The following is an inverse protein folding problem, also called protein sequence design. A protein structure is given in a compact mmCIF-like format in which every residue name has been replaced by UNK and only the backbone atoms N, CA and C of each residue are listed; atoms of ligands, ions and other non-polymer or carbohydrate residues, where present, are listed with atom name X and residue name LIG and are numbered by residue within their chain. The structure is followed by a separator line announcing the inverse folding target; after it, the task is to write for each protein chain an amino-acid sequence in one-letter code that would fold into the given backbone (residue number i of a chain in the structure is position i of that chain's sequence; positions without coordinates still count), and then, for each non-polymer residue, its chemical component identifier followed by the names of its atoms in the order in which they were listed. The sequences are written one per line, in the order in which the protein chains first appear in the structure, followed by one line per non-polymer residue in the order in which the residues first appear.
data_IF_864757848739
#
_entry.id   IF_864757848739
#
_cell.length_a   1.000
_cell.length_b   1.000
_cell.length_c   1.000
_cell.angle_alpha   90.00
_cell.angle_beta   90.00
_cell.angle_gamma   90.00
#
_symmetry.space_group_name_H-M   'P 1'
#
loop_
_entity.id
_entity.type
_entity.pdbx_description
1 polymer ?
#
# COMPACT_ATOMS: atom_id res chain seq x y z
N UNK A 1 -33.43 -22.93 -28.63
CA UNK A 1 -33.18 -21.85 -28.50
C UNK A 1 -33.67 -21.41 -26.29
N UNK A 2 -32.36 -21.34 -25.99
CA UNK A 2 -32.98 -21.17 -24.56
C UNK A 2 -32.97 -19.12 -24.71
N UNK A 3 -34.11 -18.56 -24.57
CA UNK A 3 -33.98 -17.47 -23.86
C UNK A 3 -32.91 -16.65 -23.19
N UNK A 4 -32.02 -16.63 -23.35
CA UNK A 4 -30.45 -15.70 -22.76
C UNK A 4 -31.75 -14.40 -22.01
N UNK A 5 -32.71 -14.72 -21.05
CA UNK A 5 -32.37 -13.26 -20.63
C UNK A 5 -31.67 -13.31 -19.37
N UNK A 6 -30.28 -12.49 -19.75
CA UNK A 6 -29.25 -12.14 -19.02
C UNK A 6 -29.92 -11.48 -17.32
N UNK A 7 -29.83 -12.11 -16.63
CA UNK A 7 -29.55 -11.74 -15.34
C UNK A 7 -28.48 -10.76 -15.00
N UNK A 8 -29.08 -9.62 -14.29
CA UNK A 8 -27.77 -8.15 -14.37
C UNK A 8 -27.07 -8.91 -13.76
N UNK A 9 -25.86 -8.40 -14.22
CA UNK A 9 -24.66 -8.89 -13.28
C UNK A 9 -23.38 -7.53 -12.76
N UNK A 10 -22.85 -7.61 -11.39
CA UNK A 10 -22.40 -7.23 -10.64
C UNK A 10 -20.52 -7.13 -10.96
N UNK A 11 -20.33 -6.00 -11.48
CA UNK A 11 -19.28 -5.70 -11.96
C UNK A 11 -18.02 -5.06 -11.03
N UNK A 12 -16.48 -5.41 -10.38
CA UNK A 12 -15.55 -4.53 -9.79
C UNK A 12 -15.18 -4.69 -10.90
N UNK A 13 -14.58 -3.41 -10.96
CA UNK A 13 -13.59 -2.54 -12.62
C UNK A 13 -12.20 -2.33 -11.68
N UNK A 14 -11.06 -2.68 -12.03
CA UNK A 14 -10.23 -2.64 -11.28
C UNK A 14 -8.74 -2.76 -12.60
N UNK A 15 -8.01 -1.27 -12.40
CA UNK A 15 -6.45 -1.44 -13.12
C UNK A 15 -6.14 -3.20 -13.49
N UNK A 16 -6.26 -3.30 -14.85
CA UNK A 16 -5.90 -4.85 -14.73
C UNK A 16 -6.75 -5.93 -14.88
N UNK A 17 -8.07 -5.91 -14.05
CA UNK A 17 -8.91 -7.13 -13.92
C UNK A 17 -10.10 -6.51 -13.47
N UNK A 18 -11.09 -7.56 -13.82
CA UNK A 18 -12.78 -7.19 -14.18
C UNK A 18 -12.90 -8.61 -12.99
N UNK A 19 -13.86 -8.17 -11.75
CA UNK A 19 -14.57 -9.50 -10.95
C UNK A 19 -15.69 -8.99 -11.47
N UNK A 20 -16.49 -10.34 -11.52
CA UNK A 20 -17.63 -10.66 -12.14
C UNK A 20 -18.18 -11.25 -11.12
N UNK A 21 -19.87 -10.38 -10.67
CA UNK A 21 -20.20 -11.89 -9.33
C UNK A 21 -21.84 -11.92 -10.12
N UNK A 22 -22.46 -12.58 -10.47
CA UNK A 22 -23.23 -13.20 -10.29
C UNK A 22 -24.78 -12.72 -9.50
N UNK A 23 -25.63 -12.30 -10.21
CA UNK A 23 -26.89 -11.31 -9.36
C UNK A 23 -27.62 -12.52 -7.96
N UNK A 24 -27.64 -14.14 -8.83
CA UNK A 24 -28.18 -14.68 -8.25
C UNK A 24 -26.44 -16.13 -8.52
N UNK A 25 -26.52 -16.76 -7.37
CA UNK A 25 -26.00 -18.18 -7.15
C UNK A 25 -26.84 -18.77 -7.29
N UNK A 26 -26.61 -19.68 -7.95
CA UNK A 26 -27.50 -20.75 -8.58
C UNK A 26 -26.66 -22.02 -7.61
N UNK A 27 -27.56 -22.12 -6.82
CA UNK A 27 -27.34 -23.17 -5.63
C UNK A 27 -27.67 -24.26 -6.55
N UNK A 28 -26.44 -25.06 -7.19
CA UNK A 28 -26.81 -26.01 -7.60
C UNK A 28 -26.72 -27.31 -6.34
N UNK A 29 -27.33 -27.83 -6.21
CA UNK A 29 -28.48 -28.66 -5.08
C UNK A 29 -27.03 -29.87 -4.62
N UNK A 30 -26.23 -29.17 -4.01
CA UNK A 30 -25.05 -30.00 -3.41
C UNK A 30 -25.32 -30.24 -1.89
N UNK A 31 -25.83 -31.35 -1.11
CA UNK A 31 -25.97 -31.59 -0.47
C UNK A 31 -25.71 -30.60 0.77
N UNK A 32 -26.47 -30.99 1.53
CA UNK A 32 -26.40 -30.61 3.32
C UNK A 32 -25.59 -31.22 4.05
N UNK A 33 -24.27 -31.76 3.74
CA UNK A 33 -23.40 -32.17 4.54
C UNK A 33 -22.44 -31.13 5.11
N UNK A 34 -22.25 -31.53 6.25
CA UNK A 34 -21.47 -30.11 6.97
C UNK A 34 -22.35 -28.90 7.58
N UNK A 35 -23.14 -29.10 8.72
CA UNK A 35 -23.40 -28.34 9.62
C UNK A 35 -22.05 -28.58 10.47
N UNK A 36 -21.10 -27.19 10.21
CA UNK A 36 -19.92 -27.20 11.43
C UNK A 36 -20.66 -26.92 12.50
N UNK A 37 -20.19 -27.63 13.59
CA UNK A 37 -20.66 -27.27 15.05
C UNK A 37 -20.64 -25.64 15.56
N UNK A 38 -21.43 -24.93 15.74
CA UNK A 38 -21.37 -23.85 16.39
C UNK A 38 -20.61 -23.78 17.56
N UNK A 39 -19.22 -22.84 17.52
CA UNK A 39 -18.45 -23.01 18.95
C UNK A 39 -18.10 -21.25 19.25
N UNK A 40 -18.56 -20.87 20.06
CA UNK A 40 -18.79 -19.63 20.73
C UNK A 40 -17.24 -19.11 21.21
N UNK A 41 -17.15 -17.78 20.86
CA UNK A 41 -15.84 -16.53 20.84
C UNK A 41 -15.56 -16.11 22.59
N UNK A 42 -14.43 -17.35 23.00
CA UNK A 42 -13.90 -16.92 23.95
C UNK A 42 -14.07 -15.24 24.60
N UNK A 43 -13.92 -14.23 24.01
CA UNK A 43 -13.94 -12.81 24.27
C UNK A 43 -15.44 -12.22 24.15
N UNK A 44 -16.15 -12.66 23.40
CA UNK A 44 -17.72 -11.78 23.10
C UNK A 44 -18.75 -12.72 23.24
N UNK A 45 -18.44 -13.98 23.37
CA UNK A 45 -19.38 -15.63 23.50
C UNK A 45 -20.65 -15.15 22.27
N UNK A 46 -20.03 -14.53 21.34
CA UNK A 46 -21.05 -14.67 20.37
C UNK A 46 -20.82 -16.06 19.45
N UNK A 47 -21.86 -16.18 19.12
CA UNK A 47 -21.56 -17.93 18.05
C UNK A 47 -20.98 -17.57 16.72
N UNK A 48 -20.06 -18.37 16.71
CA UNK A 48 -19.12 -18.74 15.49
C UNK A 48 -19.14 -19.74 14.83
N UNK A 49 -19.50 -20.18 13.31
CA UNK A 49 -19.33 -20.84 12.75
C UNK A 49 -17.34 -21.61 12.61
N UNK A 50 -16.80 -20.82 12.64
CA UNK A 50 -15.03 -20.44 12.86
C UNK A 50 -14.74 -19.50 13.77
N UNK A 51 -13.44 -20.39 14.71
CA UNK A 51 -12.71 -19.32 15.59
C UNK A 51 -11.28 -18.90 15.11
N UNK A 52 -10.73 -18.13 15.29
CA UNK A 52 -8.93 -18.14 15.74
C UNK A 52 -8.82 -17.75 16.78
N UNK A 53 -7.37 -18.86 16.50
CA UNK A 53 -6.24 -18.20 17.71
C UNK A 53 -5.32 -17.19 17.86
N UNK A 54 -5.52 -16.22 18.53
CA UNK A 54 -4.91 -15.53 19.50
C UNK A 54 -4.20 -15.84 20.56
N UNK A 55 -2.96 -15.24 20.57
CA UNK A 55 -2.13 -15.79 22.04
C UNK A 55 -2.11 -14.52 22.85
N UNK A 56 -3.00 -14.77 24.06
CA UNK A 56 -3.05 -13.85 24.89
C UNK A 56 -1.97 -13.70 26.12
N UNK A 57 -1.28 -12.69 25.86
CA UNK A 57 -0.17 -12.21 26.51
C UNK A 57 -0.21 -12.05 27.82
N UNK A 58 -1.49 -11.63 27.98
CA UNK A 58 -1.68 -11.26 29.74
C UNK A 58 -1.87 -13.14 30.52
N UNK A 59 -2.38 -13.70 29.58
CA UNK A 59 -2.91 -14.92 29.87
C UNK A 59 -1.99 -16.19 29.87
N UNK A 60 -0.78 -15.55 29.01
CA UNK A 60 0.03 -16.59 28.61
C UNK A 60 0.06 -17.97 28.02
N UNK A 61 -1.85 -17.60 27.19
CA UNK A 61 -2.58 -18.77 26.47
C UNK A 61 -2.99 -18.52 25.04
N UNK A 62 -3.38 -19.58 24.57
CA UNK A 62 -4.20 -19.41 22.99
C UNK A 62 -5.75 -19.43 23.43
N UNK A 63 -6.14 -18.14 22.84
CA UNK A 63 -7.57 -18.14 22.97
C UNK A 63 -8.20 -18.16 21.53
N UNK A 64 -9.31 -18.91 21.46
CA UNK A 64 -9.78 -18.89 20.13
C UNK A 64 -11.37 -18.05 20.38
N UNK A 65 -11.21 -17.23 19.30
CA UNK A 65 -12.09 -15.76 19.45
C UNK A 65 -12.28 -15.64 17.88
N UNK A 66 -13.93 -14.95 17.65
CA UNK A 66 -14.27 -14.39 16.66
C UNK A 66 -13.28 -13.41 16.17
N UNK A 67 -13.32 -13.27 14.85
CA UNK A 67 -12.51 -12.74 13.55
C UNK A 67 -12.76 -11.20 13.97
N UNK A 68 -13.91 -10.76 14.43
CA UNK A 68 -13.93 -8.84 15.46
C UNK A 68 -13.10 -9.08 16.16
N UNK A 69 -13.60 -10.13 17.79
CA UNK A 69 -12.50 -10.02 18.67
C UNK A 69 -10.62 -10.10 18.19
N UNK A 70 -10.71 -11.05 17.17
CA UNK A 70 -9.15 -11.46 16.58
C UNK A 70 -8.57 -10.08 15.80
N UNK A 71 -9.50 -9.06 15.58
CA UNK A 71 -9.21 -7.91 14.93
C UNK A 71 -9.17 -7.08 15.38
N UNK A 72 -9.74 -6.79 16.92
CA UNK A 72 -9.62 -5.69 18.36
C UNK A 72 -8.63 -5.74 18.68
N UNK A 73 -7.75 -7.23 18.79
CA UNK A 73 -6.97 -7.69 19.63
C UNK A 73 -5.15 -6.78 19.08
N UNK A 74 -5.55 -7.47 18.06
CA UNK A 74 -4.61 -6.88 16.80
C UNK A 74 -4.15 -5.54 16.69
N UNK A 75 -5.47 -4.85 16.70
CA UNK A 75 -5.54 -3.23 16.74
C UNK A 75 -5.09 -2.71 17.89
N UNK A 76 -5.75 -3.43 19.03
CA UNK A 76 -5.10 -2.76 20.38
C UNK A 76 -3.98 -2.97 20.49
N UNK A 77 -3.39 -4.32 20.18
CA UNK A 77 -1.81 -4.50 20.38
C UNK A 77 -0.76 -4.15 19.65
N UNK A 78 -1.03 -3.64 18.39
CA UNK A 78 -0.25 -3.16 17.04
C UNK A 78 0.88 -4.19 16.55
N UNK A 79 0.10 -5.84 16.69
CA UNK A 79 0.52 -6.63 16.72
C UNK A 79 1.49 -6.84 15.45
N UNK A 80 1.33 -6.16 14.31
CA UNK A 80 2.12 -5.83 13.48
C UNK A 80 3.65 -6.32 12.98
N UNK A 81 4.06 -5.96 14.42
CA UNK A 81 5.59 -6.12 14.45
C UNK A 81 6.40 -5.22 13.17
N UNK A 82 5.60 -4.16 12.48
CA UNK A 82 6.19 -3.61 11.77
C UNK A 82 5.83 -3.78 10.18
N UNK A 83 4.97 -5.12 10.17
CA UNK A 83 5.30 -6.01 8.71
C UNK A 83 3.24 -5.79 8.10
N UNK A 84 3.46 -5.68 6.99
CA UNK A 84 2.06 -5.66 6.36
C UNK A 84 1.13 -6.83 6.32
N UNK A 85 -0.03 -6.65 6.75
CA UNK A 85 -0.71 -7.89 6.75
C UNK A 85 -1.06 -8.34 5.29
N UNK A 86 -1.47 -9.11 4.94
CA UNK A 86 -1.40 -9.32 3.06
C UNK A 86 -2.88 -8.89 2.94
N UNK A 87 -4.10 -8.23 3.65
CA UNK A 87 -4.87 -7.43 3.12
C UNK A 87 -4.25 -6.28 3.27
N UNK A 88 -3.58 -4.95 3.79
CA UNK A 88 -3.24 -4.33 3.94
C UNK A 88 -2.41 -4.18 2.29
N UNK A 89 -1.17 -5.20 2.10
CA UNK A 89 -0.55 -5.35 0.75
C UNK A 89 -1.07 -5.40 -0.41
N UNK A 90 -2.56 -5.85 -0.43
CA UNK A 90 -3.04 -5.95 -1.64
C UNK A 90 -4.40 -4.76 -1.60
N UNK A 91 -4.63 -3.62 -1.07
CA UNK A 91 -5.13 -2.78 -1.02
C UNK A 91 -3.76 -1.52 -1.26
N UNK A 92 -2.41 -1.62 -0.50
CA UNK A 92 -1.76 -1.16 -1.27
C UNK A 92 -1.28 -1.23 -2.96
N UNK A 93 -1.21 -2.05 -3.35
CA UNK A 93 -0.84 -2.78 -4.66
C UNK A 93 -2.49 -2.23 -5.40
N UNK A 94 -3.19 -2.39 -4.81
CA UNK A 94 -4.17 -1.24 -5.99
C UNK A 94 -4.21 0.10 -5.69
N UNK A 95 -4.14 0.62 -4.90
CA UNK A 95 -3.85 2.24 -4.36
C UNK A 95 -2.74 2.81 -5.44
N UNK A 96 -1.60 1.69 -5.60
CA UNK A 96 -0.39 1.83 -6.94
C UNK A 96 -1.09 1.33 -8.11
N UNK A 97 -1.68 0.90 -8.75
CA UNK A 97 -2.44 0.24 -9.60
C UNK A 97 -3.48 1.63 -10.09
N UNK A 98 -4.08 2.21 -9.23
CA UNK A 98 -4.97 3.28 -9.48
C UNK A 98 -4.21 4.52 -9.61
N UNK A 99 -3.08 4.65 -9.06
CA UNK A 99 -2.49 5.74 -9.05
C UNK A 99 -1.54 5.79 -10.57
N UNK A 100 -0.89 4.79 -11.13
CA UNK A 100 -0.01 4.49 -11.93
C UNK A 100 -1.57 4.56 -13.06
N UNK A 101 -2.88 4.20 -12.80
CA UNK A 101 -3.91 3.99 -14.43
C UNK A 101 -4.63 5.62 -14.35
N UNK A 102 -4.27 6.46 -13.50
CA UNK A 102 -4.40 7.79 -13.59
C UNK A 102 -3.47 8.63 -13.90
N UNK A 103 -2.34 8.10 -13.37
CA UNK A 103 -1.11 9.20 -13.42
C UNK A 103 -1.03 9.01 -15.58
N UNK A 104 -1.25 10.67 -15.81
CA UNK A 104 -0.87 11.29 -17.07
C UNK A 104 0.59 11.22 -17.28
N UNK A 105 1.02 10.84 -18.66
CA UNK A 105 2.31 10.89 -19.36
C UNK A 105 2.41 12.62 -19.49
N UNK A 106 3.80 12.78 -18.62
CA UNK A 106 4.07 14.52 -19.06
C UNK A 106 5.45 14.97 -19.51
N UNK A 107 5.70 15.87 -20.08
CA UNK A 107 6.78 16.56 -20.85
C UNK A 107 7.32 17.75 -20.05
N UNK A 108 8.74 17.32 -19.05
CA UNK A 108 9.24 17.70 -18.41
C UNK A 108 10.60 18.46 -18.78
N UNK A 109 10.42 19.63 -18.68
CA UNK A 109 11.71 20.57 -18.95
C UNK A 109 13.38 20.38 -17.92
N UNK A 110 14.36 19.77 -18.07
CA UNK A 110 15.17 19.64 -17.73
C UNK A 110 15.84 21.06 -18.00
N UNK A 111 16.24 22.25 -17.39
CA UNK A 111 17.29 23.42 -17.35
C UNK A 111 18.92 22.72 -17.93
N UNK A 112 19.51 22.33 -17.01
CA UNK A 112 20.45 22.13 -16.60
C UNK A 112 21.36 21.32 -18.12
N UNK A 113 20.00 20.51 -18.31
CA UNK A 113 20.31 19.29 -19.32
C UNK A 113 20.40 19.98 -20.86
N UNK A 114 19.30 21.40 -20.64
CA UNK A 114 18.69 21.86 -21.93
C UNK A 114 18.00 20.90 -22.86
N UNK A 115 17.33 19.61 -22.15
CA UNK A 115 16.73 18.35 -22.41
C UNK A 115 15.18 18.49 -21.79
N UNK A 116 14.33 17.97 -22.85
CA UNK A 116 13.46 17.00 -22.40
C UNK A 116 13.00 16.24 -21.93
N UNK A 117 12.41 15.12 -21.06
CA UNK A 117 11.50 13.91 -20.85
C UNK A 117 10.78 13.70 -20.47
N UNK A 118 10.86 12.36 -20.84
CA UNK A 118 9.00 11.85 -20.15
C UNK A 118 9.08 11.71 -18.83
N UNK A 119 7.96 12.17 -18.18
CA UNK A 119 7.40 11.91 -16.70
C UNK A 119 6.48 10.92 -16.61
N UNK A 120 5.70 10.08 -16.06
CA UNK A 120 4.73 9.64 -15.33
C UNK A 120 4.39 9.56 -13.58
N UNK A 121 5.70 8.93 -13.21
CA UNK A 121 5.81 8.48 -11.78
C UNK A 121 6.88 8.86 -11.06
N UNK A 122 6.51 9.61 -10.37
CA UNK A 122 8.13 9.62 -9.48
C UNK A 122 7.65 8.75 -7.76
N UNK A 123 9.14 8.44 -8.14
CA UNK A 123 9.52 7.37 -6.82
C UNK A 123 10.64 8.49 -5.48
N UNK A 124 9.60 8.97 -4.29
CA UNK A 124 10.63 9.13 -3.49
C UNK A 124 10.60 9.15 -2.42
N UNK A 125 11.64 9.12 -1.90
CA UNK A 125 12.48 8.57 -0.73
C UNK A 125 12.68 9.61 0.53
N UNK A 126 12.41 10.05 1.59
CA UNK A 126 12.70 10.64 2.73
C UNK A 126 13.23 9.79 3.92
N UNK A 127 14.19 10.20 4.18
CA UNK A 127 15.17 9.91 5.27
C UNK A 127 15.28 10.96 6.17
N UNK A 128 15.41 10.75 7.89
CA UNK A 128 16.14 12.02 8.99
C UNK A 128 18.24 11.75 8.88
N UNK A 129 18.73 12.97 8.82
CA UNK A 129 19.91 13.27 8.47
C UNK A 129 20.67 12.36 9.33
N UNK A 130 20.26 12.09 10.86
CA UNK A 130 21.21 11.48 12.26
C UNK A 130 20.22 10.55 12.40
N UNK A 131 21.15 9.79 13.11
CA UNK A 131 20.66 8.57 14.38
C UNK A 131 20.46 8.87 15.83
N UNK A 132 20.15 8.85 16.17
CA UNK A 132 19.63 9.14 17.75
C UNK A 132 18.90 10.25 18.31
N UNK A 133 17.76 10.03 17.57
CA UNK A 133 16.44 11.43 17.55
C UNK A 133 15.62 10.96 18.32
N UNK A 134 15.54 11.28 19.83
CA UNK A 134 14.10 11.09 20.44
C UNK A 134 12.90 11.21 20.24
N UNK A 135 12.61 11.65 19.09
CA UNK A 135 11.34 11.34 18.13
C UNK A 135 11.08 9.64 18.15
N UNK A 136 9.58 10.01 18.50
CA UNK A 136 8.44 8.62 18.19
C UNK A 136 8.31 9.03 16.89
N UNK A 137 7.80 7.64 16.22
CA UNK A 137 7.49 7.02 14.98
C UNK A 137 5.64 7.87 15.06
N UNK A 138 5.22 8.28 16.14
CA UNK A 138 3.94 9.20 16.19
C UNK A 138 4.15 10.33 15.74
N UNK A 139 5.01 11.41 16.57
CA UNK A 139 5.66 12.27 16.34
C UNK A 139 6.37 12.53 15.09
N UNK A 140 7.18 12.22 14.88
CA UNK A 140 7.66 11.94 13.21
C UNK A 140 6.34 12.46 12.06
N UNK A 141 5.84 11.17 12.22
CA UNK A 141 4.22 11.26 11.34
C UNK A 141 3.52 12.74 11.42
N UNK A 142 3.35 12.90 13.14
CA UNK A 142 2.34 14.13 12.92
C UNK A 142 2.97 15.70 13.26
N UNK A 143 4.55 16.01 13.15
CA UNK A 143 4.67 17.05 13.39
C UNK A 143 5.81 17.08 12.09
N UNK A 144 6.39 16.24 11.32
CA UNK A 144 7.09 16.28 10.09
C UNK A 144 6.51 16.02 9.14
N UNK A 145 6.10 14.32 8.90
CA UNK A 145 5.65 13.84 7.54
C UNK A 145 4.22 14.70 7.23
N UNK A 146 3.58 14.82 8.01
CA UNK A 146 1.96 15.42 7.87
C UNK A 146 1.99 17.14 7.19
N UNK A 147 2.97 17.84 7.94
CA UNK A 147 3.00 19.18 7.47
C UNK A 147 3.97 19.13 6.41
N UNK A 148 4.93 18.45 6.03
CA UNK A 148 5.45 18.09 4.91
C UNK A 148 3.89 17.56 3.69
N UNK A 149 3.72 17.01 4.42
CA UNK A 149 2.69 16.79 3.25
C UNK A 149 1.36 17.42 2.63
N UNK A 150 1.39 18.16 3.79
CA UNK A 150 0.20 19.68 3.56
C UNK A 150 1.26 20.31 2.78
N UNK A 151 1.95 20.93 2.80
CA UNK A 151 3.17 21.78 2.40
C UNK A 151 3.11 21.47 0.63
N UNK A 152 3.48 20.53 0.65
CA UNK A 152 3.24 19.42 -0.95
C UNK A 152 2.24 19.58 -1.65
N UNK A 153 1.06 19.30 -0.92
CA UNK A 153 -0.28 19.63 -1.73
C UNK A 153 -0.23 20.78 -1.70
N UNK A 154 -0.37 22.09 -1.18
CA UNK A 154 -0.20 23.03 -1.11
C UNK A 154 0.90 23.76 -2.30
N UNK A 155 1.81 23.34 -2.41
CA UNK A 155 2.80 24.01 -3.43
C UNK A 155 2.71 23.36 -4.50
N UNK A 156 2.38 22.27 -4.67
CA UNK A 156 3.01 21.06 -6.15
C UNK A 156 1.58 20.14 -6.40
N UNK A 157 0.34 20.52 -5.61
CA UNK A 157 -0.64 19.86 -5.70
C UNK A 157 -0.84 18.09 -5.64
N UNK A 158 -0.08 18.10 -4.69
CA UNK A 158 0.70 16.44 -4.45
C UNK A 158 -1.09 16.03 -4.06
N UNK A 159 -2.08 15.55 -5.10
CA UNK A 159 -3.12 15.05 -4.09
C UNK A 159 -3.36 13.73 -4.42
N UNK A 160 -2.78 13.05 -5.20
CA UNK A 160 -2.53 11.30 -5.44
C UNK A 160 -1.17 10.99 -5.33
N UNK A 161 -1.50 10.17 -4.07
CA UNK A 161 0.26 9.53 -3.68
C UNK A 161 -0.23 8.85 -2.79
N UNK A 162 0.62 7.61 -2.53
CA UNK A 162 0.69 6.46 -1.61
C UNK A 162 2.35 6.29 -1.09
N UNK A 163 2.29 6.57 0.38
CA UNK A 163 3.24 6.20 1.13
C UNK A 163 3.42 5.22 1.88
N UNK A 164 4.74 5.30 2.45
CA UNK A 164 4.84 3.58 3.32
C UNK A 164 6.32 3.99 3.95
N UNK A 165 5.94 3.68 5.28
CA UNK A 165 7.03 3.99 6.48
C UNK A 165 8.09 2.60 6.48
N UNK A 166 9.12 2.13 6.27
CA UNK A 166 10.34 1.58 6.30
C UNK A 166 11.27 1.49 7.67
N UNK A 167 11.16 0.90 8.10
CA UNK A 167 12.86 1.04 9.24
C UNK A 167 14.29 0.96 8.13
N UNK A 168 14.79 1.90 8.62
CA UNK A 168 16.29 1.68 8.19
C UNK A 168 17.45 0.64 8.90
N UNK A 169 17.99 0.42 8.34
CA UNK A 169 19.35 -0.44 9.15
C UNK A 169 20.09 0.29 10.34
N UNK A 170 19.79 1.55 10.42
CA UNK A 170 20.49 1.92 11.48
C UNK A 170 19.36 2.85 12.39
N UNK A 171 18.10 1.78 12.30
CA UNK A 171 16.85 2.11 13.32
C UNK A 171 16.31 3.74 12.70
N UNK A 172 16.56 4.46 11.72
CA UNK A 172 15.92 5.58 11.59
C UNK A 172 14.46 5.45 10.65
N UNK A 173 13.26 6.24 10.91
CA UNK A 173 12.21 6.18 10.08
C UNK A 173 12.86 6.12 8.56
N UNK A 174 12.03 5.33 7.39
CA UNK A 174 12.25 6.51 5.60
C UNK A 174 11.24 6.05 5.18
N UNK A 175 10.62 7.23 4.67
CA UNK A 175 9.58 6.88 4.09
C UNK A 175 9.60 7.17 2.65
N UNK A 176 8.68 5.99 1.89
CA UNK A 176 8.61 6.07 0.10
C UNK A 176 7.38 6.96 0.10
N UNK A 177 7.49 7.75 -0.92
CA UNK A 177 6.03 8.33 -1.50
C UNK A 177 6.28 8.09 -2.89
N UNK A 178 4.94 7.34 -3.45
CA UNK A 178 4.78 7.31 -4.98
C UNK A 178 3.73 8.71 -5.14
N UNK A 179 3.70 9.32 -6.23
CA UNK A 179 3.14 10.19 -7.00
C UNK A 179 3.20 10.76 -8.54
N UNK A 180 1.81 11.27 -8.61
CA UNK A 180 2.15 11.79 -10.79
C UNK A 180 2.82 12.86 -10.56
N UNK A 181 3.03 13.57 -9.47
CA UNK A 181 3.30 14.88 -9.62
C UNK A 181 5.28 14.61 -9.65
N UNK A 182 5.57 15.65 -10.84
CA UNK A 182 7.32 15.74 -11.05
C UNK A 182 7.75 16.64 -9.96
N UNK A 183 8.72 16.65 -9.07
CA UNK A 183 9.56 17.99 -7.84
C UNK A 183 11.01 18.17 -8.30
N UNK A 184 11.31 18.92 -8.65
CA UNK A 184 12.98 19.18 -8.66
C UNK A 184 13.47 18.72 -7.59
N UNK A 185 14.41 17.84 -7.28
CA UNK A 185 14.93 17.13 -6.35
C UNK A 185 15.92 18.42 -5.23
N UNK A 186 16.35 19.77 -5.64
CA UNK A 186 16.46 20.59 -4.64
C UNK A 186 14.98 21.23 -3.98
N UNK A 187 14.15 21.32 -5.04
CA UNK A 187 12.99 21.71 -4.04
C UNK A 187 12.44 21.11 -3.01
N UNK A 188 12.40 19.85 -3.19
CA UNK A 188 11.72 18.77 -2.60
C UNK A 188 12.96 18.94 -1.20
N UNK A 189 14.43 18.65 -1.26
CA UNK A 189 15.17 18.83 -0.41
C UNK A 189 15.13 20.23 0.65
N UNK A 190 14.94 20.91 -0.34
CA UNK A 190 14.93 22.45 0.56
C UNK A 190 13.29 22.30 1.66
N UNK A 191 12.02 21.78 1.09
CA UNK A 191 11.06 21.66 1.38
C UNK A 191 11.31 20.81 2.73
N UNK A 192 12.02 19.25 2.76
CA UNK A 192 11.64 18.00 3.65
C UNK A 192 12.57 18.73 5.02
N UNK A 193 14.38 19.39 4.13
CA UNK A 193 14.87 19.84 5.87
C UNK A 193 14.28 21.10 6.14
N UNK A 194 13.66 21.81 5.39
CA UNK A 194 12.74 22.95 6.22
C UNK A 194 11.76 22.39 7.55
N UNK A 195 11.20 21.28 7.42
CA UNK A 195 10.48 20.63 8.33
C UNK A 195 11.29 20.34 9.28
N UNK A 196 12.73 19.27 9.08
CA UNK A 196 13.55 19.04 10.22
C UNK A 196 14.07 20.49 10.59
N UNK A 197 13.85 21.36 10.22
CA UNK A 197 14.75 22.30 10.82
C UNK A 197 13.85 22.82 12.36
N UNK A 198 12.26 23.08 11.29
CA UNK A 198 11.89 23.45 12.71
C UNK A 198 11.37 22.67 13.76
N UNK A 199 12.37 21.57 13.82
CA UNK A 199 12.34 20.82 15.31
C UNK A 199 14.00 20.57 15.60
N UNK A 200 14.73 21.35 15.05
CA UNK A 200 16.28 21.39 15.60
C UNK A 200 16.61 19.97 15.18
N UNK A 201 16.21 19.37 14.20
CA UNK A 201 16.57 18.04 13.79
C UNK A 201 17.71 17.68 12.74
N UNK A 202 18.59 19.00 12.27
CA UNK A 202 19.03 19.74 11.64
C UNK A 202 20.55 20.08 11.88
N UNK A 203 20.57 19.97 13.64
CA UNK A 203 21.39 21.04 14.58
C UNK A 203 22.79 19.92 14.74
N UNK A 204 22.24 18.39 14.97
CA UNK A 204 23.25 17.89 15.40
C UNK A 204 24.44 17.62 14.05
N UNK A 205 23.42 17.64 12.79
CA UNK A 205 23.92 17.40 11.65
C UNK A 205 25.02 18.47 10.91
N UNK A 206 24.56 19.67 11.24
CA UNK A 206 25.34 21.10 11.25
C UNK A 206 26.60 20.94 12.03
N UNK A 207 26.68 20.23 12.77
CA UNK A 207 27.55 20.34 14.03
C UNK A 207 28.88 19.84 13.89
N UNK A 208 28.15 18.67 13.18
CA UNK A 208 28.88 17.76 12.34
C UNK A 208 30.17 17.75 11.26
N UNK A 209 29.32 18.63 10.29
CA UNK A 209 29.37 18.81 8.93
C UNK A 209 29.88 20.11 8.47
N UNK A 210 29.30 21.01 9.01
CA UNK A 210 29.20 22.02 8.81
C UNK A 210 28.43 22.79 7.88
N UNK A 211 27.23 22.24 7.44
CA UNK A 211 25.86 23.03 6.60
C UNK A 211 24.27 22.02 7.20
N UNK A 212 23.76 23.04 6.88
CA UNK A 212 22.26 22.29 7.38
C UNK A 212 21.71 21.69 6.08
N UNK A 213 21.67 21.29 4.79
CA UNK A 213 21.66 21.19 3.72
C UNK A 213 22.19 19.35 3.56
N UNK A 214 21.52 18.37 4.23
CA UNK A 214 21.77 16.95 4.13
C UNK A 214 20.93 16.59 2.99
N UNK A 215 21.88 15.62 2.27
CA UNK A 215 21.14 14.73 1.37
C UNK A 215 19.66 13.65 1.70
N UNK A 216 19.12 14.48 2.92
CA UNK A 216 18.23 13.71 3.41
C UNK A 216 16.86 13.40 2.48
N UNK A 217 17.01 13.27 1.41
CA UNK A 217 15.48 13.08 0.12
C UNK A 217 16.69 12.13 -1.28
N UNK A 218 15.71 11.59 -1.70
CA UNK A 218 16.30 10.81 -3.00
C UNK A 218 14.98 11.18 -3.99
N UNK A 219 14.91 11.67 -5.31
CA UNK A 219 13.87 11.26 -6.18
C UNK A 219 14.52 10.70 -7.39
N UNK A 220 13.65 9.55 -7.34
CA UNK A 220 13.64 8.90 -8.97
C UNK A 220 12.52 8.81 -10.08
N UNK A 221 12.87 9.19 -11.15
CA UNK A 221 11.74 9.24 -12.42
C UNK A 221 11.73 7.75 -12.45
N UNK A 222 10.61 7.11 -12.64
CA UNK A 222 10.27 5.39 -13.02
C UNK A 222 10.44 5.37 -14.52
N UNK A 223 11.79 5.31 -15.15
CA UNK A 223 11.88 5.29 -17.05
C UNK A 223 11.24 3.91 -17.58
N UNK A 224 11.52 2.73 -16.93
CA UNK A 224 11.17 1.49 -17.71
C UNK A 224 9.59 1.03 -17.04
N UNK A 225 8.26 0.56 -18.02
CA UNK A 225 7.28 0.67 -17.51
C UNK A 225 6.06 -0.15 -17.77
N UNK A 226 6.69 -1.32 -18.15
CA UNK A 226 6.66 -2.89 -18.20
C UNK A 226 5.43 -3.23 -17.44
N UNK A 227 6.38 -3.01 -15.88
CA UNK A 227 5.02 -3.02 -14.81
C UNK A 227 5.55 -2.57 -13.63
N UNK A 228 5.19 -0.77 -14.11
CA UNK A 228 5.80 0.33 -13.26
C UNK A 228 4.88 0.03 -11.76
N UNK A 229 3.73 -0.24 -12.14
CA UNK A 229 2.90 -0.38 -10.64
C UNK A 229 3.35 -1.73 -10.02
N UNK A 230 3.72 -2.68 -10.65
CA UNK A 230 4.18 -3.78 -10.04
C UNK A 230 5.42 -3.78 -9.41
N UNK A 231 6.70 -2.69 -10.04
CA UNK A 231 7.41 -2.66 -9.33
C UNK A 231 7.88 -1.66 -8.23
N UNK A 232 6.81 -0.70 -8.46
CA UNK A 232 6.50 0.11 -7.01
C UNK A 232 5.92 -0.44 -5.72
N UNK A 233 4.94 -1.26 -6.39
CA UNK A 233 4.37 -2.09 -5.63
C UNK A 233 4.70 -3.17 -4.91
N UNK A 234 5.97 -3.77 -5.56
CA UNK A 234 7.13 -4.72 -4.88
C UNK A 234 7.98 -4.40 -4.09
N UNK A 235 8.73 -2.65 -4.66
CA UNK A 235 8.95 -2.47 -3.61
C UNK A 235 8.71 -1.31 -1.97
N UNK A 236 7.37 -1.27 -2.22
CA UNK A 236 6.25 -0.47 -1.50
C UNK A 236 5.75 -2.21 -0.33
N UNK A 237 6.05 -3.08 -1.04
CA UNK A 237 5.09 -3.97 0.19
C UNK A 237 6.43 -4.40 0.43
N UNK A 238 7.60 -4.67 -0.01
CA UNK A 238 8.41 -5.45 0.78
C UNK A 238 8.97 -4.92 2.18
N UNK A 239 8.45 -6.21 2.72
CA UNK A 239 9.20 -6.60 4.69
C UNK A 239 9.86 -6.98 4.43
N UNK A 240 11.26 -5.60 4.67
CA UNK A 240 12.30 -6.09 5.59
C UNK A 240 12.44 -6.37 6.64
N UNK A 241 12.32 -7.57 7.31
CA UNK A 241 12.08 -8.15 8.58
C UNK A 241 14.00 -7.60 9.27
N UNK A 242 14.71 -8.04 8.41
CA UNK A 242 16.00 -8.15 8.88
C UNK A 242 17.37 -7.00 8.48
N UNK A 243 18.19 -6.62 9.05
CA UNK A 243 19.56 -5.38 8.53
C UNK A 243 20.03 -6.25 7.47
N UNK A 244 19.99 -5.39 6.31
CA UNK A 244 21.25 -6.17 5.09
C UNK A 244 22.44 -6.48 5.31
N UNK A 245 23.07 -5.55 6.53
CA UNK A 245 24.27 -5.51 7.04
C UNK A 245 24.21 -6.89 8.15
N UNK A 246 24.07 -8.24 7.83
CA UNK A 246 24.47 -8.99 8.50
C UNK A 246 26.07 -9.73 8.30
N UNK A 247 27.13 -9.65 8.69
CA UNK A 247 27.93 -10.21 8.93
C UNK A 247 28.02 -11.55 9.61
N UNK A 248 28.33 -12.63 8.05
CA UNK A 248 28.21 -13.65 9.09
C UNK A 248 29.71 -14.01 10.28
N UNK A 249 29.16 -13.52 11.17
CA UNK A 249 29.88 -13.59 12.61
C UNK A 249 30.34 -15.04 12.44
N UNK A 250 31.67 -15.76 12.25
CA UNK A 250 32.18 -16.52 12.73
C UNK A 250 32.70 -16.13 14.29
N UNK A 251 31.98 -15.94 15.20
CA UNK A 251 32.33 -15.22 16.39
C UNK A 251 32.71 -15.97 17.48
N UNK A 252 33.86 -16.93 17.60
CA UNK A 252 33.78 -17.63 18.52
C UNK A 252 34.22 -17.24 20.18
N UNK A 253 33.78 -15.68 20.08
CA UNK A 253 34.25 -15.15 21.14
C UNK A 253 33.08 -14.18 21.81
N UNK A 254 32.69 -14.76 22.95
CA UNK A 254 31.58 -14.49 23.77
C UNK A 254 31.38 -13.02 24.54
N UNK A 255 31.58 -11.76 24.35
CA UNK A 255 31.26 -10.48 24.85
C UNK A 255 30.34 -10.49 24.37
N UNK A 256 29.30 -11.36 25.02
CA UNK A 256 27.86 -11.10 25.24
C UNK A 256 27.21 -9.42 25.61
N UNK A 257 27.87 -8.66 25.98
CA UNK A 257 27.45 -7.21 26.40
C UNK A 257 26.77 -6.41 25.89
N UNK A 258 26.80 -6.18 24.49
CA UNK A 258 26.13 -5.38 23.49
C UNK A 258 24.93 -5.73 23.16
N UNK A 259 24.77 -7.12 23.25
CA UNK A 259 23.11 -7.79 22.89
C UNK A 259 21.95 -7.60 23.15
N UNK A 260 21.63 -6.42 24.52
CA UNK A 260 20.37 -6.58 25.12
C UNK A 260 19.55 -5.38 24.75
N UNK A 261 20.03 -4.54 22.96
CA UNK A 261 18.84 -4.10 22.52
C UNK A 261 18.71 -4.48 21.30
N UNK A 262 19.33 -5.31 20.53
CA UNK A 262 18.56 -6.32 19.40
C UNK A 262 18.07 -7.41 19.56
N UNK A 263 16.51 -7.79 18.91
CA UNK A 263 16.60 -8.88 18.53
C UNK A 263 16.95 -9.82 17.78
N UNK A 264 17.76 -10.81 18.00
CA UNK A 264 18.73 -11.70 17.33
C UNK A 264 17.77 -12.70 16.98
N UNK A 265 17.84 -13.15 15.39
CA UNK A 265 17.28 -14.25 15.08
C UNK A 265 18.20 -15.62 14.08
N UNK A 266 18.49 -16.56 14.77
CA UNK A 266 18.88 -17.44 14.12
C UNK A 266 18.11 -18.66 12.91
N UNK A 267 18.42 -18.62 11.24
CA UNK A 267 17.87 -19.17 10.83
C UNK A 267 17.87 -20.75 10.74
N UNK A 268 17.34 -21.34 9.77
CA UNK A 268 17.90 -23.06 9.94
C UNK A 268 19.11 -23.65 9.69
N UNK A 269 19.97 -22.52 9.10
CA UNK A 269 21.35 -22.76 8.81
C UNK A 269 22.26 -22.41 9.67
N UNK A 270 22.05 -21.72 10.87
CA UNK A 270 22.53 -21.21 11.68
C UNK A 270 22.91 -19.45 11.43
N UNK A 271 22.72 -19.06 10.89
CA UNK A 271 22.83 -17.56 10.01
C UNK A 271 22.15 -17.08 11.20
N UNK A 272 23.06 -15.98 12.29
CA UNK A 272 22.10 -14.59 12.96
C UNK A 272 21.46 -13.58 11.80
N UNK A 273 20.49 -13.04 12.51
CA UNK A 273 19.88 -12.25 11.82
C UNK A 273 19.73 -11.31 12.86
N UNK A 274 19.98 -9.95 12.99
CA UNK A 274 19.62 -8.77 13.41
C UNK A 274 17.83 -8.32 12.86
N UNK A 275 17.05 -8.20 13.70
CA UNK A 275 15.76 -7.69 13.48
C UNK A 275 15.94 -6.16 13.61
N UNK A 276 14.89 -5.80 12.22
CA UNK A 276 15.03 -3.98 12.29
C UNK A 276 13.74 -3.74 13.17
N UNK A 277 14.02 -2.75 13.64
CA UNK A 277 13.07 -2.26 14.89
C UNK A 277 11.52 -2.16 14.04
N UNK A 278 10.31 -2.66 15.32
CA UNK A 278 8.93 -2.40 14.70
C UNK A 278 8.88 -0.64 14.57
N UNK A 279 7.86 -0.20 13.50
CA UNK A 279 7.20 0.89 13.54
C UNK A 279 6.02 0.80 13.90
N UNK A 280 5.56 2.56 15.04
CA UNK A 280 4.59 2.07 15.81
C UNK A 280 3.61 2.71 14.71
N UNK A 281 2.04 2.66 15.16
CA UNK A 281 1.25 3.14 14.50
C UNK A 281 1.57 2.71 12.84
N UNK A 282 0.08 3.63 12.16
CA UNK A 282 0.12 3.87 11.03
C UNK A 282 1.58 3.74 9.96
N UNK A 283 1.80 2.49 8.82
CA UNK A 283 3.16 2.06 8.43
C UNK A 283 2.84 2.69 6.90
N UNK A 284 1.69 2.72 6.24
CA UNK A 284 1.37 3.26 5.05
C UNK A 284 -0.30 3.88 4.78
N UNK A 285 -0.18 4.81 4.22
CA UNK A 285 -1.35 5.81 3.73
C UNK A 285 -1.54 5.83 2.28
N UNK A 286 -2.32 5.99 1.92
CA UNK A 286 -2.34 6.40 0.33
C UNK A 286 -3.90 7.32 0.78
N UNK A 287 -3.29 9.00 -0.76
CA UNK A 287 -4.46 9.84 -0.43
C UNK A 287 -5.69 9.36 -0.16
N UNK A 288 -7.14 10.29 0.13
CA UNK A 288 -8.12 9.75 0.26
C UNK A 288 -8.88 9.91 -1.64
N UNK A 289 -8.25 10.60 -2.20
CA UNK A 289 -8.67 10.36 -3.52
C UNK A 289 -8.57 8.85 -3.90
N UNK A 290 -7.36 8.57 -3.69
CA UNK A 290 -7.27 7.17 -4.47
C UNK A 290 -7.87 6.30 -3.24
N UNK A 291 -7.93 6.18 -1.92
CA UNK A 291 -8.36 5.22 -1.12
C UNK A 291 -9.99 5.30 -1.74
N UNK A 292 -10.43 6.78 -1.12
CA UNK A 292 -12.06 6.42 -1.82
C UNK A 292 -12.79 6.03 -3.01
N UNK A 293 -11.91 6.49 -4.17
CA UNK A 293 -11.54 5.44 -5.57
C UNK A 293 -11.59 4.39 -5.95
N UNK A 294 -11.01 3.67 -4.66
CA UNK A 294 -10.35 2.45 -5.01
C UNK A 294 -11.38 1.01 -5.31
N UNK A 295 -12.38 1.45 -5.95
CA UNK A 295 -13.68 0.33 -6.28
C UNK A 295 -14.44 1.38 -7.38
N UNK A 296 -14.20 0.95 -9.04
CA UNK A 296 -15.28 1.23 -9.93
C UNK A 296 -16.36 -0.39 -9.84
N UNK A 297 -17.59 0.38 -9.48
CA UNK A 297 -18.51 -0.84 -9.78
C UNK A 297 -19.70 -0.49 -10.91
N UNK A 298 -19.97 -1.54 -11.33
CA UNK A 298 -20.68 -1.15 -12.67
C UNK A 298 -21.65 -2.08 -12.46
N UNK A 299 -22.99 -2.04 -12.49
CA UNK A 299 -24.12 -3.46 -12.57
C UNK A 299 -24.39 -3.27 -13.90
N UNK A 300 -24.22 -3.78 -15.04
CA UNK A 300 -24.24 -4.38 -16.13
C UNK A 300 -25.90 -5.27 -16.45
N UNK A 301 -26.71 -4.28 -17.17
CA UNK A 301 -28.16 -4.80 -17.63
C UNK A 301 -27.86 -5.59 -19.29
N UNK A 302 -29.03 -5.91 -19.89
CA UNK A 302 -29.41 -6.32 -20.69
C UNK A 302 -28.81 -6.23 -22.27
N UNK A 303 -28.60 -4.59 -21.79
CA UNK A 303 -28.69 -3.96 -23.00
C UNK A 303 -27.04 -4.02 -22.99
N UNK A 304 -26.07 -4.53 -22.05
CA UNK A 304 -24.59 -4.61 -22.59
C UNK A 304 -24.16 -5.95 -22.31
N UNK A 305 -25.11 -7.15 -22.73
CA UNK A 305 -24.66 -8.25 -22.77
C UNK A 305 -23.75 -8.59 -23.98
N UNK A 306 -23.87 -7.70 -25.13
CA UNK A 306 -22.92 -8.12 -26.61
C UNK A 306 -21.52 -7.62 -25.70
N UNK A 307 -21.18 -6.86 -24.88
CA UNK A 307 -19.79 -6.66 -24.63
C UNK A 307 -19.47 -7.92 -23.89
N UNK A 308 -20.30 -8.37 -23.07
CA UNK A 308 -20.08 -9.30 -21.88
C UNK A 308 -20.12 -10.64 -22.71
N UNK A 309 -20.47 -10.92 -23.64
CA UNK A 309 -20.11 -11.76 -24.52
C UNK A 309 -18.76 -11.85 -25.30
N UNK A 310 -18.38 -10.95 -25.90
CA UNK A 310 -17.12 -10.68 -26.25
C UNK A 310 -16.18 -10.59 -25.24
N UNK A 311 -16.43 -10.07 -24.06
CA UNK A 311 -15.34 -10.56 -22.89
C UNK A 311 -15.10 -12.00 -22.55
N UNK A 312 -16.06 -13.00 -22.24
CA UNK A 312 -16.33 -14.39 -21.66
C UNK A 312 -15.51 -14.93 -23.30
N UNK A 313 -16.08 -14.79 -24.55
CA UNK A 313 -15.72 -15.28 -25.96
C UNK A 313 -14.32 -15.27 -26.05
N UNK A 314 -13.60 -14.57 -25.22
CA UNK A 314 -12.15 -14.09 -25.59
C UNK A 314 -11.34 -15.21 -24.59
N UNK A 315 -11.09 -16.42 -25.65
CA UNK A 315 -10.29 -17.46 -25.12
C UNK A 315 -8.84 -17.38 -25.19
N UNK A 316 -8.15 -15.92 -25.17
CA UNK A 316 -6.75 -15.36 -24.87
C UNK A 316 -6.85 -15.02 -23.27
N UNK A 317 -7.88 -14.51 -23.11
CA UNK A 317 -8.06 -13.65 -21.49
C UNK A 317 -7.68 -15.10 -20.50
N UNK A 318 -6.80 -15.36 -19.72
CA UNK A 318 -6.78 -15.48 -18.22
C UNK A 318 -7.40 -15.06 -17.20
N UNK A 319 -8.13 -15.89 -16.73
CA UNK A 319 -9.49 -16.18 -15.47
C UNK A 319 -9.34 -16.75 -14.79
N UNK A 320 -9.68 -16.88 -13.44
CA UNK A 320 -10.06 -17.36 -12.54
C UNK A 320 -11.74 -17.96 -12.24
N UNK A 321 -12.09 -19.09 -12.13
CA UNK A 321 -13.64 -19.52 -12.09
C UNK A 321 -13.73 -19.68 -10.55
N UNK A 322 -14.64 -18.87 -9.90
CA UNK A 322 -14.61 -19.35 -8.17
C UNK A 322 -16.05 -19.63 -7.87
N UNK A 323 -16.21 -20.86 -7.16
CA UNK A 323 -17.97 -20.96 -7.16
C UNK A 323 -19.23 -19.64 -6.75
N UNK A 324 -18.35 -18.45 -6.85
CA UNK A 324 -19.07 -17.17 -6.52
C UNK A 324 -19.17 -15.72 -7.48
N UNK A 325 -17.75 -16.15 -7.96
CA UNK A 325 -17.22 -15.12 -8.73
C UNK A 325 -16.52 -15.95 -9.85
N UNK A 326 -16.12 -14.75 -10.91
CA UNK A 326 -15.24 -15.13 -12.04
C UNK A 326 -14.19 -13.66 -12.12
N UNK A 327 -13.23 -13.85 -12.25
CA UNK A 327 -12.12 -12.61 -12.45
C UNK A 327 -11.17 -13.25 -13.44
N UNK A 328 -11.59 -11.88 -14.69
CA UNK A 328 -10.65 -12.03 -15.62
C UNK A 328 -9.35 -10.95 -15.59
N UNK A 329 -8.15 -11.42 -15.96
CA UNK A 329 -6.96 -10.41 -15.96
C UNK A 329 -6.75 -9.94 -17.16
N UNK A 330 -5.79 -8.46 -17.31
CA UNK A 330 -5.62 -7.87 -18.43
C UNK A 330 -4.11 -7.43 -18.39
N UNK A 331 -3.14 -8.04 -19.08
CA UNK A 331 -2.26 -6.96 -19.65
C UNK A 331 -2.79 -5.87 -20.05
N UNK A 332 -1.45 -4.40 -19.34
CA UNK A 332 -2.08 -3.08 -19.92
C UNK A 332 -2.44 -3.07 -21.08
N UNK A 333 -1.92 -3.86 -22.45
CA UNK A 333 -2.09 -3.65 -23.71
C UNK A 333 -3.55 -4.23 -24.25
N UNK A 334 -3.87 -5.22 -23.20
CA UNK A 334 -5.25 -6.19 -23.51
C UNK A 334 -6.26 -5.15 -23.38
N UNK A 335 -5.85 -4.70 -21.24
CA UNK A 335 -6.96 -3.54 -20.80
C UNK A 335 -7.40 -2.52 -21.92
N UNK A 336 -6.76 -2.04 -22.18
CA UNK A 336 -6.66 -0.68 -23.95
C UNK A 336 -7.37 -1.20 -25.51
N UNK A 337 -7.73 -2.31 -25.06
CA UNK A 337 -7.72 -3.06 -26.27
C UNK A 337 -9.33 -3.80 -26.44
N UNK A 338 -9.69 -4.34 -24.73
CA UNK A 338 -10.95 -5.24 -24.55
C UNK A 338 -11.97 -4.13 -23.48
N UNK A 339 -11.29 -2.72 -23.26
CA UNK A 339 -12.27 -2.24 -22.80
C UNK A 339 -12.79 -1.11 -23.91
N UNK A 340 -14.15 -1.30 -24.41
CA UNK A 340 -14.95 -0.51 -24.82
C UNK A 340 -16.35 0.07 -24.49
N UNK A 341 -17.05 1.15 -25.35
CA UNK A 341 -17.98 1.26 -24.99
C UNK A 341 -18.04 2.38 -23.60
N UNK A 342 -19.73 1.50 -23.28
CA UNK A 342 -20.05 2.21 -22.12
C UNK A 342 -19.36 2.37 -21.10
N UNK A 343 -18.49 1.09 -20.79
CA UNK A 343 -17.50 0.54 -19.85
C UNK A 343 -16.18 1.26 -19.80
N UNK A 344 -15.75 1.44 -21.40
CA UNK A 344 -14.61 2.12 -21.07
C UNK A 344 -15.16 4.20 -20.75
N UNK A 345 -15.88 4.38 -21.18
CA UNK A 345 -16.20 6.06 -20.72
C UNK A 345 -16.35 5.91 -18.78
N UNK A 346 -17.07 5.29 -18.27
CA UNK A 346 -16.91 4.76 -17.00
C UNK A 346 -16.05 4.68 -16.03
N UNK A 347 -14.90 4.25 -16.99
CA UNK A 347 -13.48 3.85 -16.42
C UNK A 347 -12.96 4.92 -16.65
N UNK A 348 -12.96 5.53 -17.81
CA UNK A 348 -12.00 7.01 -17.77
C UNK A 348 -12.61 8.12 -17.17
N UNK A 349 -13.70 7.99 -16.95
CA UNK A 349 -14.81 9.18 -16.00
C UNK A 349 -14.33 9.16 -15.19
N UNK A 350 -14.42 7.79 -14.01
CA UNK A 350 -13.72 7.21 -12.82
C UNK A 350 -11.90 7.63 -12.46
N UNK A 351 -11.18 7.92 -13.73
CA UNK A 351 -9.76 8.12 -14.12
C UNK A 351 -9.39 9.50 -13.52
N UNK A 352 -10.59 10.74 -14.54
CA UNK A 352 -10.58 11.75 -14.12
C UNK A 352 -10.86 12.12 -12.99
N UNK A 353 -12.11 11.22 -12.28
CA UNK A 353 -12.03 11.64 -10.66
C UNK A 353 -11.19 11.65 -10.17
N UNK A 354 -10.19 10.91 -10.34
CA UNK A 354 -8.70 10.45 -9.79
C UNK A 354 -7.83 11.69 -10.05
N UNK A 355 -7.77 11.77 -11.24
CA UNK A 355 -7.09 12.97 -11.35
C UNK A 355 -7.16 14.07 -10.96
N UNK A 356 -8.49 14.78 -10.93
CA UNK A 356 -9.00 15.87 -10.94
C UNK A 356 -9.69 16.21 -9.00
N UNK A 357 -9.42 15.17 -8.46
CA UNK A 357 -10.22 15.60 -7.23
C UNK A 357 -11.57 15.95 -7.09
N UNK A 358 -12.37 15.08 -7.97
CA UNK A 358 -13.83 15.80 -8.01
C UNK A 358 -14.31 15.45 -6.74
N UNK A 359 -13.73 14.03 -5.49
CA UNK A 359 -14.30 14.26 -4.15
C UNK A 359 -13.73 15.29 -3.81
N UNK A 360 -14.54 15.78 -2.91
CA UNK A 360 -14.31 17.12 -2.08
C UNK A 360 -13.34 17.32 -0.80
N UNK A 361 -12.00 17.88 -0.60
CA UNK A 361 -11.53 18.07 0.17
C UNK A 361 -10.61 16.82 0.95
N UNK A 362 -9.45 17.26 1.32
CA UNK A 362 -8.54 16.09 2.00
C UNK A 362 -9.29 16.07 2.99
N UNK A 363 -9.46 14.36 3.82
CA UNK A 363 -9.78 14.47 5.26
C UNK A 363 -8.67 14.85 5.81
N UNK A 364 -8.85 15.96 7.23
CA UNK A 364 -8.62 16.38 7.67
C UNK A 364 -7.89 14.97 8.71
N UNK A 365 -6.56 14.53 8.90
CA UNK A 365 -6.51 13.86 9.65
C UNK A 365 -7.10 14.24 10.94
N UNK A 366 -8.21 13.28 11.20
CA UNK A 366 -8.80 13.36 12.65
C UNK A 366 -7.10 13.24 13.82
N UNK A 367 -7.19 14.24 13.93
CA UNK A 367 -6.04 14.28 15.68
C UNK A 367 -7.16 13.37 16.35
N UNK A 368 -7.13 12.16 16.61
CA UNK A 368 -7.00 11.73 17.83
C UNK A 368 -6.66 12.17 19.22
N UNK A 369 -7.13 13.00 19.49
CA UNK A 369 -7.84 13.56 20.62
C UNK A 369 -7.20 12.64 21.60
#
# INVERSE_FOLDING_TARGET
MRDNCSTPVNLYIQPTYITVIPDRIEHSNRSSEYLKSIVTCQHCSEPQFDLFSIYDYEKETYQSVCKECQTKYHLAHNLHVGLMSQKAKTRMRNAVNWLAAAATRKRVWQKSTNKSFYFKLSFITLTLPQHDTELSDQEFKSRVLHPFLIYAAKSWSLYNYVWKAEPQDNGNIHIHITTDIFIHHQKLRKAWNRQLSNLGLLDKFELKHGHRSPPSTEIKAVRSVKNLAGYISEYLVKDKKFKSTCSIYNCTDSTAQDKSNSDWYQDKKGTWWELKRAITGNIWYSSSNLSATNKLMYVADSADSSFWSTLTDNDALNYIDQKYYQVYYFSPKEWSRSITGKLRHLFNDHLAGIRHNWQKSPPLFHIID
#
